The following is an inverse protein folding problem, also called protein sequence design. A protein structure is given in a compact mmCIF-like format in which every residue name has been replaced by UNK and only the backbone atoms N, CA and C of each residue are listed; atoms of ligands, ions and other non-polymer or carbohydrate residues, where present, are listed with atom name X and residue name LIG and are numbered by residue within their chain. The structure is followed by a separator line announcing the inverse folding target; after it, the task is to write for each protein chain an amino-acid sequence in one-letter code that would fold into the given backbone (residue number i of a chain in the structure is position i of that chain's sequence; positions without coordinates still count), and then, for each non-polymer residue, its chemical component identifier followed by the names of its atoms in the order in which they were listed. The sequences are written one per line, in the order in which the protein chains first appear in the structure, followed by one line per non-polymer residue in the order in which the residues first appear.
data_IF_116219871881
#
_entry.id   IF_116219871881
#
_cell.length_a   1.000
_cell.length_b   1.000
_cell.length_c   1.000
_cell.angle_alpha   90.00
_cell.angle_beta   90.00
_cell.angle_gamma   90.00
#
_symmetry.space_group_name_H-M   'P 1'
#
loop_
_entity.id
_entity.type
_entity.pdbx_description
1 polymer ?
#
# COMPACT_ATOMS: atom_id res chain seq x y z
N UNK A 1 11.60 -11.52 47.00
CA UNK A 1 11.88 -10.16 46.22
C UNK A 1 13.17 -10.26 45.62
N UNK A 2 12.94 -9.89 44.60
CA UNK A 2 14.36 -9.79 43.47
C UNK A 2 14.77 -8.11 43.19
N UNK A 3 16.12 -8.11 43.52
CA UNK A 3 16.86 -7.08 43.47
C UNK A 3 17.39 -6.10 41.85
N UNK A 4 16.56 -5.23 41.78
CA UNK A 4 16.57 -4.30 40.72
C UNK A 4 17.59 -2.99 41.28
N UNK A 5 18.93 -3.36 40.55
CA UNK A 5 19.95 -2.09 40.85
C UNK A 5 20.95 -2.57 40.30
N UNK A 6 20.60 -2.18 39.17
CA UNK A 6 22.18 -1.43 38.31
C UNK A 6 21.49 -1.30 37.17
N UNK A 7 20.67 -0.01 36.65
CA UNK A 7 20.69 0.87 35.41
C UNK A 7 21.75 1.96 34.95
N UNK A 8 22.94 1.90 34.65
CA UNK A 8 24.34 2.50 34.25
C UNK A 8 23.05 3.93 32.97
N UNK A 9 23.17 4.70 33.75
CA UNK A 9 22.63 6.22 33.30
C UNK A 9 23.86 6.21 31.47
N UNK A 10 23.04 6.30 30.64
CA UNK A 10 23.75 6.87 29.31
C UNK A 10 23.08 7.92 29.38
N UNK A 11 23.53 9.12 29.62
CA UNK A 11 23.93 10.64 29.35
C UNK A 11 24.02 10.88 28.13
N UNK A 12 23.35 10.35 27.06
CA UNK A 12 23.72 11.61 25.77
C UNK A 12 23.55 12.78 25.44
N UNK A 13 24.81 13.50 25.70
CA UNK A 13 25.08 14.94 25.31
C UNK A 13 24.84 15.03 24.26
N UNK A 14 23.42 15.64 23.62
CA UNK A 14 23.61 15.96 22.16
C UNK A 14 23.90 17.59 21.97
N UNK A 15 25.33 17.59 21.85
CA UNK A 15 25.83 18.93 21.67
C UNK A 15 25.39 19.46 20.19
N UNK A 16 24.15 20.18 20.60
CA UNK A 16 23.26 21.48 19.18
C UNK A 16 24.50 22.18 18.49
N UNK A 17 25.53 22.05 17.26
CA UNK A 17 25.85 22.49 16.54
C UNK A 17 25.22 23.65 16.01
N UNK A 18 24.29 24.56 16.28
CA UNK A 18 24.08 25.76 15.36
C UNK A 18 24.97 26.26 14.02
N UNK A 19 25.75 25.45 13.32
CA UNK A 19 26.21 26.34 11.76
C UNK A 19 25.74 27.41 11.51
N UNK A 20 25.43 28.89 11.66
CA UNK A 20 24.75 29.51 10.63
C UNK A 20 25.70 29.97 9.45
N UNK A 21 25.58 29.59 8.44
CA UNK A 21 26.23 30.38 7.55
C UNK A 21 25.42 31.28 6.44
N UNK A 22 25.41 32.49 6.88
CA UNK A 22 25.28 33.69 6.40
C UNK A 22 26.44 34.09 5.22
N UNK A 23 26.36 34.08 3.82
CA UNK A 23 26.81 34.84 3.16
C UNK A 23 25.90 35.52 1.76
N UNK A 24 26.10 36.67 2.06
CA UNK A 24 25.43 37.63 1.25
C UNK A 24 26.27 37.53 -0.20
N UNK A 25 26.01 37.66 -1.61
CA UNK A 25 26.68 37.96 -2.82
C UNK A 25 25.31 38.12 -4.02
N UNK A 26 24.82 39.35 -4.04
CA UNK A 26 25.19 40.06 -4.82
C UNK A 26 24.75 40.41 -6.02
N UNK A 27 23.51 40.72 -7.02
CA UNK A 27 23.46 41.38 -8.25
C UNK A 27 24.10 41.03 -9.52
N UNK A 28 23.06 40.53 -10.15
CA UNK A 28 23.36 40.42 -11.54
C UNK A 28 21.75 40.69 -12.44
N UNK A 29 20.95 41.69 -12.97
CA UNK A 29 20.34 42.09 -13.60
C UNK A 29 20.60 42.02 -15.16
N UNK A 30 20.21 40.89 -16.03
CA UNK A 30 20.56 40.98 -17.61
C UNK A 30 19.39 40.93 -18.29
N UNK A 31 19.10 41.35 -19.21
CA UNK A 31 18.23 42.18 -20.08
C UNK A 31 17.44 40.99 -21.28
N UNK A 32 15.94 41.23 -21.88
CA UNK A 32 15.96 40.67 -22.54
C UNK A 32 15.53 41.00 -23.95
N UNK A 33 16.18 39.88 -24.50
CA UNK A 33 16.71 40.08 -26.26
C UNK A 33 15.59 39.62 -27.05
N UNK A 34 14.78 41.00 -27.17
CA UNK A 34 13.06 40.37 -28.43
C UNK A 34 14.55 39.91 -29.76
N UNK A 35 14.17 38.59 -30.13
CA UNK A 35 14.52 38.34 -32.32
C UNK A 35 13.49 37.81 -32.60
N UNK A 36 12.55 38.34 -33.22
CA UNK A 36 11.72 38.34 -33.76
C UNK A 36 11.98 37.88 -35.50
N UNK A 37 11.04 36.98 -35.84
CA UNK A 37 11.30 36.35 -37.48
C UNK A 37 10.74 35.26 -37.51
N UNK A 38 9.11 35.32 -37.97
CA UNK A 38 8.63 35.84 -39.34
C UNK A 38 8.73 34.67 -40.75
N UNK A 39 7.34 33.94 -40.53
CA UNK A 39 7.17 33.58 -42.43
C UNK A 39 8.14 31.85 -41.72
N UNK A 40 6.97 31.18 -42.80
CA UNK A 40 5.68 31.35 -43.73
C UNK A 40 5.64 29.64 -44.42
N UNK A 41 4.57 29.05 -45.05
CA UNK A 41 4.62 28.58 -46.00
C UNK A 41 4.46 26.52 -45.83
N UNK A 42 3.47 26.26 -45.79
CA UNK A 42 3.01 24.86 -46.68
C UNK A 42 3.35 24.00 -46.87
N UNK A 43 2.58 22.37 -46.49
CA UNK A 43 2.45 21.80 -47.53
C UNK A 43 1.50 20.45 -46.98
N UNK A 44 0.14 20.40 -47.32
CA UNK A 44 -0.90 19.30 -47.52
C UNK A 44 -0.04 18.60 -48.06
N UNK A 45 -0.30 16.97 -47.68
CA UNK A 45 -0.72 15.74 -48.35
C UNK A 45 -0.83 14.71 -47.53
N UNK A 46 -1.60 14.14 -46.76
CA UNK A 46 -2.38 12.70 -46.95
C UNK A 46 -1.14 11.49 -47.09
N UNK A 47 -1.00 10.81 -45.65
CA UNK A 47 -1.10 9.35 -45.48
C UNK A 47 -1.94 9.02 -44.06
N UNK A 48 -3.00 8.47 -43.95
CA UNK A 48 -3.23 7.68 -42.86
C UNK A 48 -2.33 6.50 -42.82
N UNK A 49 -1.17 6.59 -42.43
CA UNK A 49 -0.60 5.43 -41.59
C UNK A 49 -1.12 5.01 -40.46
N UNK A 50 -2.05 3.86 -40.03
CA UNK A 50 -2.09 3.37 -39.14
C UNK A 50 -1.45 2.90 -38.11
N UNK A 51 -1.03 3.81 -37.12
CA UNK A 51 0.13 3.75 -36.12
C UNK A 51 -1.08 3.05 -35.08
N UNK A 52 -0.74 1.80 -34.87
CA UNK A 52 -0.75 1.16 -33.74
C UNK A 52 -0.70 2.09 -32.16
N UNK A 53 -1.79 2.02 -31.79
CA UNK A 53 -2.16 2.66 -30.07
C UNK A 53 -0.70 2.35 -29.61
N UNK A 54 0.41 3.44 -29.64
CA UNK A 54 1.25 3.62 -28.24
C UNK A 54 0.69 3.71 -27.11
N UNK A 55 0.74 2.54 -26.27
CA UNK A 55 0.75 1.89 -24.96
C UNK A 55 1.47 3.08 -24.36
N UNK A 56 0.39 3.99 -24.20
CA UNK A 56 0.97 5.02 -23.33
C UNK A 56 0.98 4.99 -22.15
N UNK A 57 2.86 4.19 -21.86
CA UNK A 57 2.87 3.73 -20.44
C UNK A 57 2.84 5.51 -19.68
N UNK A 58 1.61 4.37 -18.50
CA UNK A 58 1.13 5.75 -17.95
C UNK A 58 2.38 6.45 -17.13
N UNK A 59 1.85 7.86 -17.07
CA UNK A 59 3.00 8.45 -16.27
C UNK A 59 3.19 8.46 -14.57
N UNK A 60 2.89 7.17 -14.20
CA UNK A 60 2.49 7.35 -12.98
C UNK A 60 4.04 7.29 -11.96
N UNK A 61 5.15 8.06 -12.42
CA UNK A 61 6.45 7.84 -11.80
C UNK A 61 6.55 9.24 -12.05
N UNK A 62 6.13 10.13 -12.62
CA UNK A 62 6.90 11.57 -12.25
C UNK A 62 6.27 12.56 -11.18
N UNK A 63 7.66 13.17 -10.84
CA UNK A 63 7.13 14.04 -9.64
C UNK A 63 6.24 15.11 -9.47
N UNK A 64 5.73 15.71 -11.22
CA UNK A 64 4.58 15.86 -11.42
C UNK A 64 3.24 15.53 -11.19
N UNK A 65 3.22 14.35 -11.54
CA UNK A 65 1.88 13.15 -11.16
C UNK A 65 1.92 13.12 -9.87
N UNK A 66 2.87 13.18 -8.60
CA UNK A 66 2.60 12.91 -7.32
C UNK A 66 2.00 14.35 -6.84
N UNK A 67 2.83 15.34 -7.75
CA UNK A 67 2.24 16.96 -6.84
C UNK A 67 1.29 17.36 -6.84
N UNK A 68 -0.22 16.54 -8.17
CA UNK A 68 -1.45 16.56 -8.17
C UNK A 68 -2.43 16.59 -7.27
N UNK A 69 -2.93 17.14 -7.02
CA UNK A 69 -4.27 17.44 -6.05
C UNK A 69 -5.41 16.23 -6.17
N UNK A 70 -5.05 15.47 -6.56
CA UNK A 70 -5.86 14.04 -6.37
C UNK A 70 -5.51 12.72 -5.14
N UNK A 71 -6.28 12.21 -5.12
CA UNK A 71 -6.33 11.37 -3.59
C UNK A 71 -5.54 10.07 -4.25
N UNK A 72 -5.39 9.83 -4.76
CA UNK A 72 -3.98 8.35 -5.27
C UNK A 72 -3.28 9.12 -5.49
N UNK A 73 -2.65 10.08 -6.15
CA UNK A 73 -1.69 10.49 -6.00
C UNK A 73 -1.01 11.27 -4.68
N UNK A 74 -1.48 11.65 -3.77
CA UNK A 74 -1.01 11.24 -2.36
C UNK A 74 -0.81 10.71 -1.45
N UNK A 75 -1.84 9.40 -1.74
CA UNK A 75 -1.26 8.30 -0.68
C UNK A 75 -0.12 7.82 -1.97
N UNK A 76 -0.16 7.07 -2.77
CA UNK A 76 0.88 7.24 -3.75
C UNK A 76 2.39 8.07 -2.65
N UNK A 77 2.30 8.98 -3.16
CA UNK A 77 3.26 10.45 -2.72
C UNK A 77 3.64 9.90 -1.14
N UNK A 78 3.11 9.97 -0.59
CA UNK A 78 3.08 9.01 0.59
C UNK A 78 4.03 8.16 1.00
N UNK A 79 3.66 7.23 0.47
CA UNK A 79 4.38 5.41 0.50
C UNK A 79 5.87 5.63 -0.01
N UNK A 80 6.18 6.84 -0.84
CA UNK A 80 7.36 6.84 -1.77
C UNK A 80 8.10 7.77 -0.75
N UNK A 81 7.54 8.52 0.19
CA UNK A 81 8.65 9.77 0.74
C UNK A 81 9.20 9.05 2.19
N UNK A 82 9.94 9.49 2.62
CA UNK A 82 10.58 9.19 3.88
C UNK A 82 9.49 9.90 5.40
N UNK A 83 9.61 8.94 6.27
CA UNK A 83 8.32 9.90 7.32
C UNK A 83 8.96 11.07 7.98
N UNK A 84 10.03 11.74 7.81
CA UNK A 84 10.20 12.72 8.13
C UNK A 84 9.33 13.66 6.40
N UNK A 85 9.79 13.89 5.73
CA UNK A 85 9.26 14.63 4.86
C UNK A 85 7.27 14.24 4.82
N UNK A 86 7.30 12.83 5.01
CA UNK A 86 6.02 12.32 4.68
C UNK A 86 4.72 13.14 5.64
N UNK A 87 5.13 13.14 6.96
CA UNK A 87 4.30 14.06 7.81
C UNK A 87 3.66 15.18 8.04
N UNK A 88 4.70 15.75 6.72
CA UNK A 88 4.67 17.20 6.54
C UNK A 88 3.74 17.95 5.83
N UNK A 89 3.12 16.57 4.67
CA UNK A 89 2.15 16.31 3.81
C UNK A 89 0.90 16.43 3.96
N UNK A 90 -0.06 17.68 3.30
CA UNK A 90 -1.50 17.73 4.02
C UNK A 90 -2.00 16.56 3.67
N UNK A 91 -2.73 15.48 4.35
CA UNK A 91 -3.78 14.57 3.70
C UNK A 91 -4.57 14.58 2.90
N UNK A 92 -5.80 16.29 3.39
CA UNK A 92 -6.26 16.64 2.32
C UNK A 92 -5.80 17.04 1.43
N UNK A 93 -6.53 17.05 -0.04
CA UNK A 93 -5.90 17.16 -1.19
C UNK A 93 -6.36 18.47 -1.82
N UNK A 94 -7.77 19.06 -1.00
CA UNK A 94 -7.93 20.40 -1.32
C UNK A 94 -7.31 21.31 -0.51
N UNK A 95 -6.14 20.62 0.48
CA UNK A 95 -4.76 21.43 0.85
C UNK A 95 -4.01 21.58 0.30
N UNK A 96 -3.34 23.08 -0.48
CA UNK A 96 -2.33 23.02 -1.51
C UNK A 96 -0.62 22.41 0.07
N UNK A 97 0.53 21.69 -1.05
CA UNK A 97 1.76 21.99 -0.04
C UNK A 97 2.47 22.74 -0.47
N UNK A 98 2.92 23.11 0.99
CA UNK A 98 3.43 24.64 0.89
C UNK A 98 5.04 24.10 0.63
N UNK A 99 5.15 25.26 -0.53
CA UNK A 99 6.33 25.64 -1.13
C UNK A 99 7.50 24.65 -1.11
N UNK A 100 7.88 25.42 0.40
CA UNK A 100 9.16 24.87 0.93
C UNK A 100 9.08 23.17 1.19
N UNK A 101 7.90 22.41 1.61
CA UNK A 101 7.65 21.10 1.42
C UNK A 101 8.14 20.26 0.00
N UNK A 102 7.41 21.17 -1.05
CA UNK A 102 7.68 20.90 -2.18
C UNK A 102 8.85 20.62 -2.87
N UNK A 103 9.75 21.74 -2.72
CA UNK A 103 10.84 21.52 -2.71
C UNK A 103 11.63 20.81 -2.18
N UNK A 104 11.97 20.31 -0.87
CA UNK A 104 12.13 19.23 -0.40
C UNK A 104 11.45 17.40 -1.12
N UNK A 105 10.20 17.82 -0.84
CA UNK A 105 10.11 16.39 -1.75
C UNK A 105 10.32 16.25 -2.89
N UNK A 106 10.09 17.77 -4.12
CA UNK A 106 11.36 17.67 -5.42
C UNK A 106 12.87 17.20 -5.41
N UNK A 107 13.49 17.33 -4.61
CA UNK A 107 14.78 17.12 -3.74
C UNK A 107 15.34 15.91 -3.43
N UNK A 108 13.73 15.35 -2.86
CA UNK A 108 13.88 13.95 -2.74
C UNK A 108 14.21 12.84 -4.15
N UNK A 109 12.90 12.95 -4.79
CA UNK A 109 13.02 12.14 -6.02
C UNK A 109 14.04 12.77 -6.72
N UNK A 110 14.65 13.90 -7.30
CA UNK A 110 16.16 14.18 -7.97
C UNK A 110 17.25 13.11 -7.58
N UNK A 111 16.88 13.42 -5.76
CA UNK A 111 18.48 12.12 -5.36
C UNK A 111 18.17 11.04 -5.27
N UNK A 112 16.87 10.72 -5.63
CA UNK A 112 16.78 9.15 -5.97
C UNK A 112 16.94 8.32 -7.05
N UNK A 113 16.23 9.42 -8.01
CA UNK A 113 16.62 9.33 -9.33
C UNK A 113 17.82 9.35 -9.71
N UNK A 114 19.03 10.02 -9.51
CA UNK A 114 20.02 9.86 -9.21
C UNK A 114 20.72 8.90 -9.17
N UNK A 115 20.31 8.25 -7.89
CA UNK A 115 20.48 6.83 -7.50
C UNK A 115 20.39 5.44 -8.63
N UNK A 116 19.24 5.32 -8.64
CA UNK A 116 18.39 4.86 -9.45
C UNK A 116 19.14 4.78 -11.21
N UNK A 117 19.63 5.61 -11.89
CA UNK A 117 19.93 5.76 -12.92
C UNK A 117 21.61 5.35 -12.99
N UNK A 118 21.97 5.56 -11.62
CA UNK A 118 23.40 5.51 -11.47
C UNK A 118 23.71 3.90 -11.10
N UNK A 119 22.20 2.96 -10.78
CA UNK A 119 22.59 1.75 -10.57
C UNK A 119 22.28 1.06 -12.03
N UNK A 120 21.45 1.62 -12.64
CA UNK A 120 21.19 1.06 -14.39
C UNK A 120 22.56 1.37 -15.48
N UNK A 121 23.65 2.17 -14.94
CA UNK A 121 24.75 2.70 -15.87
C UNK A 121 25.87 1.81 -15.51
N UNK A 122 25.38 0.38 -14.82
CA UNK A 122 26.63 -0.15 -14.57
C UNK A 122 26.74 -1.32 -15.70
N UNK A 123 27.25 -1.56 -17.12
CA UNK A 123 27.74 -2.14 -17.80
C UNK A 123 28.18 -3.23 -17.37
N UNK A 124 27.10 -4.62 -17.31
CA UNK A 124 28.17 -5.93 -16.68
C UNK A 124 27.28 -6.53 -15.86
N UNK A 125 25.86 -6.37 -15.53
CA UNK A 125 24.82 -7.14 -14.58
C UNK A 125 23.77 -7.54 -15.24
N UNK A 126 24.08 -7.89 -16.86
CA UNK A 126 23.22 -8.12 -17.77
C UNK A 126 23.45 -9.50 -18.07
N UNK A 127 24.66 -10.67 -17.51
CA UNK A 127 25.03 -11.56 -18.19
C UNK A 127 25.45 -12.57 -17.59
N UNK A 128 24.71 -12.93 -16.55
CA UNK A 128 24.44 -14.09 -15.78
C UNK A 128 23.25 -14.44 -15.01
N UNK A 129 22.20 -14.83 -16.08
CA UNK A 129 21.44 -16.06 -15.30
C UNK A 129 20.20 -16.24 -16.53
N UNK A 130 20.66 -17.07 -17.99
CA UNK A 130 19.98 -17.27 -18.52
C UNK A 130 19.86 -18.36 -18.83
N UNK A 131 19.70 -19.26 -18.22
CA UNK A 131 19.78 -20.74 -18.03
C UNK A 131 18.24 -21.61 -17.12
N UNK A 132 17.69 -21.78 -17.31
CA UNK A 132 16.77 -22.93 -17.56
C UNK A 132 15.08 -22.67 -17.00
N UNK A 133 14.51 -21.62 -17.05
CA UNK A 133 12.86 -22.01 -17.38
C UNK A 133 12.20 -22.41 -18.60
N UNK A 134 12.11 -23.41 -18.56
CA UNK A 134 11.43 -24.64 -19.42
C UNK A 134 9.53 -24.85 -19.13
N UNK A 135 8.97 -24.88 -19.80
CA UNK A 135 7.58 -25.26 -19.10
C UNK A 135 6.45 -24.15 -18.70
N UNK A 136 6.06 -23.74 -19.89
CA UNK A 136 4.54 -22.67 -20.38
C UNK A 136 3.48 -23.77 -19.67
N UNK A 137 2.89 -23.53 -18.81
CA UNK A 137 1.86 -24.62 -18.58
C UNK A 137 0.44 -23.76 -18.95
N UNK A 138 0.25 -23.77 -19.52
CA UNK A 138 -1.37 -22.80 -20.23
C UNK A 138 -2.57 -23.65 -19.96
N UNK A 139 -3.37 -22.86 -18.96
CA UNK A 139 -4.47 -23.05 -18.62
C UNK A 139 -5.33 -21.69 -18.69
N UNK A 140 -5.57 -21.81 -20.52
CA UNK A 140 -7.15 -20.57 -20.65
C UNK A 140 -8.42 -21.77 -19.49
N UNK A 141 -8.61 -20.79 -18.56
CA UNK A 141 -9.39 -21.02 -17.79
C UNK A 141 -10.87 -20.20 -18.11
N UNK A 142 -11.35 -20.46 -19.33
CA UNK A 142 -12.72 -19.71 -19.79
C UNK A 142 -13.87 -20.08 -18.81
N UNK A 143 -14.66 -19.14 -18.03
CA UNK A 143 -15.74 -19.56 -17.05
C UNK A 143 -16.82 -19.44 -17.96
N UNK A 144 -17.30 -19.72 -18.13
CA UNK A 144 -18.70 -20.02 -19.04
C UNK A 144 -19.90 -20.42 -18.10
N UNK A 145 -20.28 -19.37 -17.31
CA UNK A 145 -21.98 -20.08 -16.31
C UNK A 145 -22.76 -20.35 -17.36
N UNK A 146 -23.15 -21.69 -17.13
CA UNK A 146 -24.48 -22.55 -17.83
C UNK A 146 -25.33 -22.12 -16.83
N UNK A 147 -25.91 -21.71 -16.56
CA UNK A 147 -27.81 -21.76 -15.71
C UNK A 147 -28.29 -22.78 -16.18
N UNK A 148 -28.66 -23.55 -15.17
CA UNK A 148 -29.45 -24.89 -15.45
C UNK A 148 -30.17 -25.22 -14.08
N UNK A 149 -31.83 -24.66 -15.18
CA UNK A 149 -32.28 -24.80 -14.10
C UNK A 149 -33.21 -26.55 -13.77
N UNK A 150 -33.41 -27.26 -12.91
CA UNK A 150 -34.41 -28.41 -12.91
C UNK A 150 -35.44 -28.35 -11.89
N UNK A 151 -36.43 -28.59 -13.23
CA UNK A 151 -38.02 -28.73 -12.72
C UNK A 151 -37.88 -30.13 -12.80
N UNK A 152 -38.88 -30.57 -11.52
CA UNK A 152 -38.82 -31.76 -11.38
C UNK A 152 -38.83 -32.42 -9.65
N UNK A 153 -39.63 -33.09 -9.16
CA UNK A 153 -40.94 -33.14 -9.07
C UNK A 153 -41.14 -33.81 -7.80
N UNK A 154 -42.31 -33.35 -6.57
CA UNK A 154 -42.74 -34.08 -5.22
C UNK A 154 -42.87 -35.80 -5.65
N UNK A 155 -42.27 -36.42 -4.42
CA UNK A 155 -43.06 -38.03 -4.60
C UNK A 155 -42.06 -38.48 -3.21
N UNK A 156 -42.35 -38.48 -1.77
CA UNK A 156 -43.15 -39.72 -1.32
C UNK A 156 -42.40 -39.98 -0.45
N UNK A 157 -42.70 -40.15 0.93
CA UNK A 157 -42.09 -40.48 2.27
C UNK A 157 -42.09 -42.34 1.91
N UNK A 158 -40.45 -42.66 2.16
CA UNK A 158 -40.78 -43.48 3.46
C UNK A 158 -39.52 -43.53 4.65
N UNK A 159 -40.49 -43.74 5.76
CA UNK A 159 -39.64 -43.83 6.98
C UNK A 159 -38.93 -44.94 7.81
N UNK A 160 -37.56 -44.55 8.04
CA UNK A 160 -36.23 -45.05 8.51
C UNK A 160 -35.47 -46.69 8.79
N UNK A 161 -34.03 -46.66 8.13
CA UNK A 161 -33.70 -47.70 8.67
C UNK A 161 -32.37 -46.99 9.32
N UNK A 162 -32.13 -47.31 10.64
CA UNK A 162 -30.93 -47.36 11.39
C UNK A 162 -29.51 -47.73 10.60
N UNK A 163 -28.90 -46.87 10.54
CA UNK A 163 -27.37 -47.07 10.35
C UNK A 163 -26.67 -45.75 11.32
N UNK A 164 -26.13 -46.35 12.41
CA UNK A 164 -25.01 -46.00 13.38
C UNK A 164 -24.24 -45.73 12.36
N UNK A 165 -24.18 -44.39 11.82
CA UNK A 165 -23.33 -43.65 10.74
C UNK A 165 -22.41 -43.16 12.06
N UNK A 166 -21.19 -43.43 12.81
CA UNK A 166 -20.18 -42.75 13.79
C UNK A 166 -20.00 -40.91 13.07
N UNK A 167 -20.91 -40.36 13.87
CA UNK A 167 -20.96 -38.85 13.83
C UNK A 167 -19.74 -38.29 13.81
N UNK A 168 -18.73 -38.65 13.18
CA UNK A 168 -17.67 -37.18 12.83
C UNK A 168 -18.46 -36.11 12.20
N UNK A 169 -19.38 -35.42 12.84
CA UNK A 169 -20.18 -34.62 12.62
C UNK A 169 -19.12 -33.38 12.53
N UNK A 170 -17.84 -33.26 11.50
CA UNK A 170 -17.05 -32.05 11.06
C UNK A 170 -17.94 -30.83 10.38
N UNK A 171 -18.51 -30.69 12.04
CA UNK A 171 -19.48 -29.47 12.17
C UNK A 171 -17.98 -28.58 11.56
N UNK A 172 -18.63 -28.12 10.45
CA UNK A 172 -17.56 -27.23 9.12
C UNK A 172 -17.60 -25.94 9.85
N UNK A 173 -16.19 -25.86 10.74
CA UNK A 173 -15.96 -24.62 11.54
C UNK A 173 -15.57 -23.53 10.30
N UNK A 174 -16.31 -22.03 10.86
CA UNK A 174 -16.45 -21.17 10.04
C UNK A 174 -14.81 -21.16 9.09
N UNK A 175 -15.27 -21.02 7.72
CA UNK A 175 -13.48 -20.67 6.91
C UNK A 175 -12.63 -20.08 7.77
N UNK A 176 -11.69 -20.70 7.38
CA UNK A 176 -10.03 -20.55 8.32
C UNK A 176 -10.42 -19.12 7.72
N UNK A 177 -9.69 -17.43 8.66
CA UNK A 177 -9.69 -16.68 8.26
C UNK A 177 -10.81 -15.46 7.87
N UNK A 178 -12.08 -16.15 8.06
CA UNK A 178 -13.12 -15.28 7.94
C UNK A 178 -13.08 -14.87 9.35
N UNK A 179 -14.16 -13.44 9.27
CA UNK A 179 -14.14 -12.57 10.47
C UNK A 179 -14.49 -13.53 11.70
N UNK A 180 -15.69 -14.33 11.76
CA UNK A 180 -16.28 -15.18 12.87
C UNK A 180 -15.52 -16.20 12.96
N UNK A 181 -14.16 -16.92 12.00
CA UNK A 181 -13.06 -17.44 12.83
C UNK A 181 -12.48 -16.89 13.82
N UNK A 182 -12.04 -15.79 13.34
CA UNK A 182 -10.99 -14.76 14.41
C UNK A 182 -11.92 -14.55 15.88
N UNK A 183 -12.98 -14.07 15.57
CA UNK A 183 -13.79 -14.22 16.91
C UNK A 183 -14.14 -15.45 17.85
N UNK A 184 -13.64 -16.26 17.60
CA UNK A 184 -13.72 -17.63 18.50
C UNK A 184 -12.56 -17.47 19.72
N UNK A 185 -13.25 -17.85 20.73
CA UNK A 185 -12.09 -17.60 21.79
C UNK A 185 -10.95 -18.56 21.60
N UNK A 186 -10.61 -19.29 20.46
CA UNK A 186 -9.17 -19.85 20.47
C UNK A 186 -7.80 -19.24 20.75
N UNK A 187 -7.06 -19.85 21.10
CA UNK A 187 -5.57 -18.87 21.43
C UNK A 187 -4.99 -18.68 19.87
N UNK A 188 -4.88 -19.54 19.21
CA UNK A 188 -4.26 -19.61 17.60
C UNK A 188 -4.98 -18.12 17.01
N UNK A 189 -6.85 -18.30 17.04
CA UNK A 189 -7.24 -17.39 16.28
C UNK A 189 -7.23 -15.46 17.09
N UNK A 190 -7.20 -15.74 18.47
CA UNK A 190 -7.17 -14.66 19.07
C UNK A 190 -5.25 -13.75 18.59
N UNK A 191 -4.39 -14.87 18.36
CA UNK A 191 -3.04 -14.40 17.96
C UNK A 191 -3.05 -13.68 16.95
N UNK A 192 -3.66 -14.67 15.40
CA UNK A 192 -3.96 -14.20 14.67
C UNK A 192 -4.19 -12.36 14.31
N UNK A 193 -5.68 -12.78 14.85
CA UNK A 193 -6.44 -11.51 14.95
C UNK A 193 -5.70 -10.16 15.16
N UNK A 194 -4.99 -10.35 16.48
CA UNK A 194 -4.16 -9.10 17.13
C UNK A 194 -3.13 -8.60 15.87
N UNK A 195 -2.47 -9.70 14.97
CA UNK A 195 -1.68 -9.28 13.91
C UNK A 195 -2.23 -8.70 13.01
N UNK A 196 -3.36 -9.45 12.09
CA UNK A 196 -4.18 -8.56 11.08
C UNK A 196 -4.80 -7.04 11.50
N UNK A 197 -4.55 -6.54 12.51
CA UNK A 197 -5.38 -5.73 13.26
C UNK A 197 -4.61 -4.51 13.21
N UNK A 198 -5.07 -3.04 13.23
CA UNK A 198 -3.87 -2.01 13.54
C UNK A 198 -3.76 -2.02 14.66
N UNK A 199 -2.47 -1.52 14.88
CA UNK A 199 -2.21 -1.45 16.46
C UNK A 199 -3.21 -1.23 18.01
N UNK A 200 -3.88 -0.07 17.89
CA UNK A 200 -5.16 0.46 18.13
C UNK A 200 -6.15 -0.45 19.18
N UNK A 201 -6.59 -0.97 17.76
CA UNK A 201 -7.49 -2.53 17.91
C UNK A 201 -6.51 -3.27 18.77
N UNK A 202 -5.79 -4.01 18.06
CA UNK A 202 -4.61 -4.98 18.64
C UNK A 202 -4.68 -4.89 20.00
N UNK A 203 -4.29 -3.72 20.48
CA UNK A 203 -4.30 -3.14 22.52
C UNK A 203 -5.79 -3.42 22.95
N UNK A 204 -6.73 -2.92 22.37
CA UNK A 204 -7.76 -3.09 22.73
C UNK A 204 -8.08 -4.39 22.74
N UNK A 205 -7.97 -5.76 22.58
CA UNK A 205 -7.94 -7.03 22.74
C UNK A 205 -7.31 -7.46 24.02
N UNK A 206 -7.96 -8.38 24.18
CA UNK A 206 -7.28 -8.92 25.80
C UNK A 206 -6.67 -10.40 25.60
N UNK A 207 -5.81 -10.17 26.43
CA UNK A 207 -4.75 -10.94 26.03
C UNK A 207 -4.75 -12.27 26.58
N UNK A 208 -6.01 -13.08 27.60
CA UNK A 208 -6.56 -13.95 27.72
C UNK A 208 -7.32 -14.24 26.55
N UNK A 209 -7.21 -15.83 25.89
CA UNK A 209 -9.15 -16.12 24.85
C UNK A 209 -10.23 -16.24 25.98
N UNK A 210 -10.18 -16.47 27.32
CA UNK A 210 -11.09 -16.86 27.62
C UNK A 210 -11.84 -15.53 28.28
N UNK A 211 -11.23 -14.86 28.58
CA UNK A 211 -11.98 -13.03 27.98
C UNK A 211 -12.75 -13.24 27.15
N UNK A 212 -14.07 -12.05 27.15
CA UNK A 212 -14.83 -11.47 25.94
C UNK A 212 -14.33 -10.47 25.60
N UNK A 213 -14.62 -10.48 24.04
CA UNK A 213 -14.30 -8.96 23.54
C UNK A 213 -15.35 -8.31 23.58
N UNK A 214 -14.89 -7.23 24.20
CA UNK A 214 -15.82 -5.72 24.49
C UNK A 214 -16.84 -5.74 23.28
N UNK A 215 -18.14 -5.43 22.85
CA UNK A 215 -18.91 -5.55 22.12
C UNK A 215 -18.83 -4.27 21.17
N UNK A 216 -18.31 -3.01 21.93
CA UNK A 216 -17.99 -2.00 21.32
C UNK A 216 -16.32 -2.59 20.69
N UNK A 217 -15.44 -3.22 21.26
CA UNK A 217 -14.44 -3.64 20.19
C UNK A 217 -14.45 -4.44 19.41
N UNK A 218 -15.44 -5.38 19.48
CA UNK A 218 -15.79 -6.47 18.09
C UNK A 218 -16.34 -5.68 17.15
N UNK A 219 -17.64 -4.72 17.37
CA UNK A 219 -18.03 -4.06 16.41
C UNK A 219 -16.99 -3.18 15.26
N UNK A 220 -16.30 -2.55 15.95
CA UNK A 220 -14.74 -2.05 15.46
C UNK A 220 -14.39 -3.08 14.75
N UNK A 221 -13.72 -4.08 15.08
CA UNK A 221 -12.95 -5.37 14.46
C UNK A 221 -14.07 -5.65 13.09
N UNK A 222 -15.05 -6.22 13.44
CA UNK A 222 -16.13 -5.92 12.39
C UNK A 222 -15.87 -4.96 10.68
N UNK A 223 -16.26 -3.66 11.29
CA UNK A 223 -16.36 -2.72 10.50
C UNK A 223 -14.80 -2.91 9.84
N UNK A 224 -13.47 -2.98 10.37
CA UNK A 224 -12.51 -2.86 10.04
C UNK A 224 -12.28 -4.31 8.90
N UNK A 225 -13.04 -5.08 8.96
CA UNK A 225 -13.01 -6.38 7.76
C UNK A 225 -13.54 -6.26 6.78
N UNK A 226 -15.27 -5.17 7.40
CA UNK A 226 -15.56 -5.06 5.97
C UNK A 226 -15.24 -3.92 5.03
N UNK A 227 -14.00 -3.41 5.45
CA UNK A 227 -13.00 -2.46 4.34
C UNK A 227 -12.51 -3.27 3.52
N UNK A 228 -12.22 -2.69 2.16
CA UNK A 228 -11.17 -2.90 1.09
C UNK A 228 -9.96 -3.57 0.99
N UNK A 229 -9.28 -4.58 0.96
CA UNK A 229 -8.20 -4.81 1.34
C UNK A 229 -7.08 -3.94 1.75
N UNK A 230 -6.75 -2.68 0.24
CA UNK A 230 -5.91 -1.45 0.44
C UNK A 230 -6.56 -0.75 1.65
N UNK A 231 -7.65 -0.44 1.71
CA UNK A 231 -7.70 0.27 2.84
C UNK A 231 -7.32 -0.18 4.42
N UNK A 232 -7.60 -1.89 4.92
CA UNK A 232 -6.87 -2.48 6.15
C UNK A 232 -5.83 -2.04 5.90
N UNK A 233 -4.96 -2.63 4.76
CA UNK A 233 -2.84 -2.69 4.33
C UNK A 233 -2.41 -1.24 5.21
N UNK A 234 -3.43 0.03 4.65
CA UNK A 234 -3.41 1.61 4.93
C UNK A 234 -3.36 1.71 6.63
N UNK A 235 -4.83 1.23 7.14
CA UNK A 235 -5.21 1.62 8.40
C UNK A 235 -3.86 0.87 9.45
N UNK A 236 -3.31 -0.53 8.90
CA UNK A 236 -2.26 -1.34 9.36
C UNK A 236 -0.93 -0.07 9.55
N UNK A 237 -0.35 0.12 8.43
CA UNK A 237 0.64 0.81 8.25
C UNK A 237 0.46 1.81 8.92
N UNK A 238 -0.48 2.95 9.03
CA UNK A 238 -0.47 4.19 9.84
C UNK A 238 -0.78 3.87 11.12
N UNK A 239 -1.50 2.74 11.89
CA UNK A 239 -0.82 2.53 13.37
C UNK A 239 0.48 2.17 13.78
N UNK A 240 1.41 1.91 12.78
CA UNK A 240 2.74 1.46 13.35
C UNK A 240 3.24 3.25 13.74
N UNK A 241 2.71 4.12 12.62
CA UNK A 241 3.64 5.31 12.83
C UNK A 241 3.15 6.22 13.71
N UNK A 242 2.29 5.94 14.95
CA UNK A 242 2.09 6.31 16.21
C UNK A 242 2.68 6.01 17.33
N UNK A 243 3.97 4.90 17.31
CA UNK A 243 4.65 4.48 18.37
C UNK A 243 5.63 5.02 18.59
N UNK A 244 6.21 5.65 17.44
CA UNK A 244 7.79 6.04 17.32
C UNK A 244 8.17 7.70 17.41
#
# INVERSE_FOLDING_TARGET
MVNLNTLPRICVVVVFGYSATVTSTEVAQEKPRKESLDSGFFHKNDKPSTELPEVEESPMCSVEWYLLPKPENRVCLLEKLPFDVAKDVPWDCDEPIEPSLEKRIRKFFSLRGLIFTSMSSYPGLDEINNVGQTTQGSLDGSFSSKEDEPSSKSQEVPEPENMDSQEETDTAGPPKFSVEWYLLPKPENRKHLRNELPFDLAVALPEDCNEPILPVVEKRIRKFFSLSGKNQRLLRVHSYCWIG
#
